data_IF_591295846344
#
_entry.id   IF_591295846344
#
_cell.length_a   1.000
_cell.length_b   1.000
_cell.length_c   1.000
_cell.angle_alpha   90.00
_cell.angle_beta   90.00
_cell.angle_gamma   90.00
#
_symmetry.space_group_name_H-M   'P 1'
#
loop_
_entity.id
_entity.type
_entity.pdbx_description
1 polymer ?
#
# COMPACT_ATOMS: atom_id res chain seq x y z
N UNK A 1 27.26 -23.03 11.30
CA UNK A 1 26.24 -22.90 10.22
C UNK A 1 26.50 -21.58 9.89
N UNK A 2 26.89 -20.98 8.76
CA UNK A 2 27.55 -19.83 9.07
C UNK A 2 26.39 -19.11 8.16
N UNK A 3 25.65 -18.03 9.01
CA UNK A 3 24.55 -17.29 8.21
C UNK A 3 25.74 -16.11 7.47
N UNK A 4 25.74 -16.09 6.49
CA UNK A 4 26.48 -14.56 5.87
C UNK A 4 25.45 -13.51 5.98
N UNK A 5 25.99 -12.04 6.52
CA UNK A 5 25.38 -11.00 6.38
C UNK A 5 24.88 -10.62 5.20
N UNK A 6 23.69 -10.61 4.75
CA UNK A 6 22.57 -10.63 3.69
C UNK A 6 23.01 -8.77 3.76
N UNK A 7 23.98 -8.01 2.58
CA UNK A 7 24.22 -6.89 3.01
C UNK A 7 22.63 -5.97 2.49
N UNK A 8 22.34 -4.80 3.52
CA UNK A 8 21.36 -3.97 3.08
C UNK A 8 21.25 -3.53 1.82
N UNK A 9 22.46 -3.87 0.72
CA UNK A 9 22.24 -3.08 -0.81
C UNK A 9 21.52 -4.53 -1.45
N UNK A 10 21.47 -5.16 -0.88
CA UNK A 10 20.78 -6.64 -1.89
C UNK A 10 18.88 -6.85 -1.52
N UNK A 11 18.73 -6.33 0.10
CA UNK A 11 17.27 -5.96 0.21
C UNK A 11 16.25 -4.52 -0.76
N UNK A 12 17.44 -3.67 -0.88
CA UNK A 12 17.39 -2.28 -1.47
C UNK A 12 17.08 -2.54 -2.81
N UNK A 13 17.70 -3.22 -3.78
CA UNK A 13 17.59 -3.79 -4.93
C UNK A 13 16.36 -4.58 -4.81
N UNK A 14 16.33 -5.52 -4.21
CA UNK A 14 14.68 -6.09 -3.89
C UNK A 14 13.34 -5.56 -4.14
N UNK A 15 13.52 -4.34 -3.27
CA UNK A 15 12.25 -3.86 -3.51
C UNK A 15 12.13 -2.58 -4.33
N UNK A 16 13.46 -1.87 -4.86
CA UNK A 16 13.33 -1.30 -6.55
C UNK A 16 12.49 -2.28 -7.36
N UNK A 17 13.05 -3.50 -7.34
CA UNK A 17 12.39 -4.42 -8.36
C UNK A 17 10.83 -3.85 -8.59
N UNK A 18 10.27 -4.59 -7.36
CA UNK A 18 8.72 -4.39 -7.04
C UNK A 18 8.18 -2.54 -7.68
N UNK A 19 8.99 -1.66 -7.48
CA UNK A 19 8.80 -0.06 -7.74
C UNK A 19 8.82 0.21 -9.22
N UNK A 20 9.12 -0.78 -9.75
CA UNK A 20 9.98 -0.77 -11.48
C UNK A 20 8.77 -1.83 -12.14
N UNK A 21 8.30 -2.97 -11.12
CA UNK A 21 7.43 -3.58 -12.05
C UNK A 21 6.15 -3.09 -11.44
N UNK A 22 5.54 -2.40 -10.99
CA UNK A 22 4.60 -1.35 -10.47
C UNK A 22 4.68 -0.23 -11.36
N UNK A 23 5.43 0.56 -11.11
CA UNK A 23 5.57 1.56 -12.36
C UNK A 23 5.01 1.30 -14.04
N UNK A 24 6.14 0.15 -14.29
CA UNK A 24 5.60 -0.75 -15.78
C UNK A 24 4.33 -0.53 -15.68
N UNK A 25 3.53 -1.67 -14.90
CA UNK A 25 2.13 -1.85 -14.52
C UNK A 25 1.36 -0.23 -15.18
N UNK A 26 1.50 0.53 -13.80
CA UNK A 26 1.25 2.18 -13.91
C UNK A 26 1.23 2.55 -15.42
N UNK A 27 2.26 2.59 -15.94
CA UNK A 27 2.56 3.53 -17.26
C UNK A 27 1.35 2.88 -18.35
N UNK A 28 1.67 1.22 -18.18
CA UNK A 28 0.59 0.42 -19.05
C UNK A 28 -1.24 0.85 -19.24
N UNK A 29 -1.52 0.93 -17.64
CA UNK A 29 -2.83 1.31 -17.25
C UNK A 29 -3.37 2.91 -17.66
N UNK A 30 -2.21 3.54 -17.34
CA UNK A 30 -2.23 5.21 -17.70
C UNK A 30 -2.96 5.37 -16.04
N UNK A 31 -3.23 4.66 -14.68
CA UNK A 31 -4.02 4.37 -13.88
C UNK A 31 -3.55 5.68 -12.94
N UNK A 32 -2.35 5.87 -13.46
CA UNK A 32 -2.08 7.33 -12.53
C UNK A 32 -3.03 8.88 -12.54
N UNK A 33 -2.72 8.97 -14.13
CA UNK A 33 -2.98 10.09 -14.52
C UNK A 33 -4.71 9.95 -14.27
N UNK A 34 -5.02 9.23 -14.49
CA UNK A 34 -6.95 8.30 -14.67
C UNK A 34 -7.40 8.58 -13.20
N UNK A 35 -6.60 8.48 -12.14
CA UNK A 35 -6.76 8.56 -10.59
C UNK A 35 -6.65 9.71 -10.05
N UNK A 36 -5.84 10.79 -10.81
CA UNK A 36 -5.92 11.92 -10.74
C UNK A 36 -7.24 12.84 -11.15
N UNK A 37 -7.36 12.15 -12.06
CA UNK A 37 -8.56 12.78 -13.13
C UNK A 37 -10.16 12.60 -12.35
N UNK A 38 -10.48 11.22 -11.92
CA UNK A 38 -11.26 10.92 -10.91
C UNK A 38 -11.65 12.03 -9.67
N UNK A 39 -10.35 12.10 -9.30
CA UNK A 39 -10.34 12.48 -8.20
C UNK A 39 -10.53 14.61 -7.99
N UNK A 40 -9.32 14.97 -8.61
CA UNK A 40 -9.11 16.29 -8.68
C UNK A 40 -9.92 16.75 -9.80
N UNK A 41 -10.31 16.72 -10.62
CA UNK A 41 -10.34 17.58 -11.90
C UNK A 41 -12.40 17.01 -12.38
N UNK A 42 -12.70 15.93 -11.74
CA UNK A 42 -14.32 15.92 -12.05
C UNK A 42 -14.94 16.22 -10.73
N UNK A 43 -14.56 17.23 -9.82
CA UNK A 43 -15.29 17.96 -9.17
C UNK A 43 -16.46 19.35 -10.43
N UNK A 44 -17.57 18.61 -10.54
CA UNK A 44 -18.39 19.34 -11.30
C UNK A 44 -18.66 18.75 -12.39
N UNK A 45 -17.77 17.46 -12.97
CA UNK A 45 -18.32 16.81 -13.95
C UNK A 45 -19.25 15.82 -14.11
N UNK A 46 -20.60 15.51 -15.04
CA UNK A 46 -21.62 15.05 -14.63
C UNK A 46 -20.85 13.50 -15.34
N UNK A 47 -20.22 13.72 -16.28
CA UNK A 47 -19.70 12.29 -17.22
C UNK A 47 -19.15 11.02 -16.08
N UNK A 48 -18.41 11.71 -14.96
CA UNK A 48 -18.04 10.47 -13.88
C UNK A 48 -19.33 9.88 -12.96
N UNK A 49 -19.54 8.74 -12.61
CA UNK A 49 -20.47 8.96 -11.51
C UNK A 49 -20.14 9.58 -9.99
N UNK A 50 -21.06 9.46 -9.57
CA UNK A 50 -20.87 9.82 -7.95
C UNK A 50 -19.92 8.58 -6.90
N UNK A 51 -20.70 7.98 -7.71
CA UNK A 51 -19.84 6.83 -6.77
C UNK A 51 -18.55 6.43 -6.92
N UNK A 52 -18.12 6.62 -8.12
CA UNK A 52 -16.85 6.53 -7.85
C UNK A 52 -15.96 7.88 -7.79
N UNK A 53 -16.33 9.03 -7.45
CA UNK A 53 -15.48 10.29 -6.55
C UNK A 53 -16.04 9.66 -5.56
N UNK A 54 -16.84 9.42 -4.87
CA UNK A 54 -16.50 9.13 -3.14
C UNK A 54 -16.22 7.44 -3.38
N UNK A 55 -15.93 6.90 -4.05
CA UNK A 55 -14.91 5.40 -3.74
C UNK A 55 -13.70 6.11 -4.23
N UNK A 56 -13.27 6.83 -4.88
CA UNK A 56 -11.75 7.14 -4.89
C UNK A 56 -11.43 8.40 -4.18
N UNK A 57 -12.56 9.24 -3.47
CA UNK A 57 -11.83 9.76 -2.25
C UNK A 57 -11.27 8.68 -0.78
N UNK A 58 -12.76 7.92 -0.44
CA UNK A 58 -12.13 6.42 0.22
C UNK A 58 -11.23 6.07 0.05
N UNK A 59 -10.94 5.43 -0.90
CA UNK A 59 -9.76 4.60 -1.42
C UNK A 59 -8.28 5.30 -1.06
N UNK A 60 -8.56 6.48 -1.11
CA UNK A 60 -7.24 7.79 -0.79
C UNK A 60 -7.28 7.35 0.45
N UNK A 61 -8.22 8.06 1.25
CA UNK A 61 -8.19 7.80 2.77
C UNK A 61 -7.57 6.23 3.30
N UNK A 62 -8.42 5.40 2.97
CA UNK A 62 -7.56 4.15 3.51
C UNK A 62 -6.21 3.84 2.88
N UNK A 63 -5.55 4.32 1.87
CA UNK A 63 -4.50 4.28 1.41
C UNK A 63 -3.54 4.84 2.54
N UNK A 64 -3.94 5.79 2.85
CA UNK A 64 -3.25 6.76 3.81
C UNK A 64 -3.03 6.26 5.21
N UNK A 65 -4.35 5.66 5.68
CA UNK A 65 -4.64 4.87 7.07
C UNK A 65 -3.82 3.87 6.79
N UNK A 66 -3.33 2.59 5.65
CA UNK A 66 -2.56 1.60 5.41
C UNK A 66 -1.22 2.69 5.93
N UNK A 67 -0.95 3.31 4.78
CA UNK A 67 0.73 3.98 5.64
C UNK A 67 1.04 4.74 7.24
N UNK A 68 -0.37 4.87 7.77
CA UNK A 68 -0.48 5.17 9.20
C UNK A 68 -0.28 4.38 9.57
N UNK A 69 -0.69 2.87 9.22
CA UNK A 69 -0.58 1.40 10.21
C UNK A 69 0.32 1.58 10.18
N UNK A 70 1.46 1.26 9.35
CA UNK A 70 2.64 0.50 9.01
C UNK A 70 3.69 1.51 9.54
N UNK A 71 3.63 2.86 9.67
CA UNK A 71 4.30 3.83 10.77
C UNK A 71 3.99 3.39 12.17
N UNK A 72 3.27 3.10 12.22
CA UNK A 72 2.30 2.98 13.77
C UNK A 72 3.54 1.78 14.16
N UNK A 73 3.04 0.79 13.57
CA UNK A 73 3.79 -0.41 13.18
C UNK A 73 5.21 -0.46 14.24
N UNK A 74 6.36 0.84 13.26
CA UNK A 74 7.23 0.67 13.26
C UNK A 74 7.66 1.45 14.38
N UNK A 75 6.99 2.38 14.42
CA UNK A 75 7.09 3.10 15.58
C UNK A 75 6.94 2.62 17.15
N UNK A 76 5.64 1.76 17.54
CA UNK A 76 5.20 1.07 18.73
C UNK A 76 6.45 0.53 19.00
N UNK A 77 7.69 -0.11 18.79
CA UNK A 77 8.56 -0.46 19.56
C UNK A 77 9.78 0.96 20.32
N UNK A 78 9.68 1.75 19.84
CA UNK A 78 10.09 2.80 20.47
C UNK A 78 9.11 3.44 21.79
N UNK A 79 8.09 3.55 21.95
CA UNK A 79 7.24 4.39 22.62
C UNK A 79 6.77 2.96 23.87
N UNK A 80 6.67 1.90 23.27
CA UNK A 80 6.49 1.03 24.39
C UNK A 80 7.19 -0.13 25.08
N UNK A 81 8.65 0.40 24.74
CA UNK A 81 9.72 -0.60 24.86
C UNK A 81 9.94 -2.31 25.07
N UNK A 82 8.75 -2.78 24.21
CA UNK A 82 8.33 -4.15 23.84
C UNK A 82 9.12 -4.60 22.70
N UNK A 83 10.12 -5.31 22.49
CA UNK A 83 10.12 -5.83 21.32
C UNK A 83 9.11 -6.95 20.71
N UNK A 84 8.18 -6.21 19.83
CA UNK A 84 7.19 -7.20 18.81
C UNK A 84 7.77 -8.60 17.87
N UNK A 85 7.20 -9.28 18.37
CA UNK A 85 7.74 -10.48 18.06
C UNK A 85 7.04 -10.69 16.31
N UNK A 86 7.17 -10.58 15.52
CA UNK A 86 6.72 -10.59 14.66
C UNK A 86 6.71 -11.88 13.62
N UNK A 87 7.08 -12.83 14.32
CA UNK A 87 7.05 -14.43 14.05
C UNK A 87 6.15 -15.28 14.86
N UNK A 88 5.66 -14.73 15.52
CA UNK A 88 4.52 -15.26 16.73
C UNK A 88 3.51 -14.26 16.93
N UNK A 89 3.42 -13.27 15.20
CA UNK A 89 2.62 -12.11 16.08
C UNK A 89 0.92 -12.56 16.21
N UNK A 90 0.44 -13.59 15.96
CA UNK A 90 -0.83 -14.46 16.81
C UNK A 90 -0.99 -14.50 18.06
N UNK A 91 -0.06 -14.12 18.75
CA UNK A 91 0.58 -14.69 20.17
C UNK A 91 0.18 -13.17 21.10
N UNK A 92 0.62 -12.06 20.35
CA UNK A 92 0.65 -10.64 20.61
C UNK A 92 -0.73 -10.33 20.36
N UNK A 93 -1.63 -9.65 21.38
CA UNK A 93 -3.16 -8.92 20.53
C UNK A 93 -2.76 -7.79 19.84
N UNK A 94 -2.17 -7.54 20.31
CA UNK A 94 -1.44 -6.03 19.56
C UNK A 94 -1.19 -5.97 18.10
N UNK A 95 -0.34 -7.32 17.72
CA UNK A 95 0.16 -7.11 16.23
C UNK A 95 -0.72 -8.30 15.86
N UNK A 96 -1.17 -9.30 16.38
CA UNK A 96 -3.24 -9.53 15.90
C UNK A 96 -4.28 -8.77 15.39
N UNK A 97 -4.27 -7.87 16.05
CA UNK A 97 -5.21 -7.17 15.62
C UNK A 97 -4.32 -6.02 14.44
N UNK A 98 -3.42 -5.38 14.55
CA UNK A 98 -2.68 -4.47 13.76
C UNK A 98 -2.65 -5.08 12.48
N UNK A 99 -1.88 -6.38 12.27
CA UNK A 99 -1.90 -6.95 10.89
C UNK A 99 -3.35 -7.43 10.55
N UNK A 100 -4.08 -7.71 11.32
CA UNK A 100 -5.39 -7.91 10.46
C UNK A 100 -6.13 -6.84 10.13
N UNK A 101 -6.74 -5.75 10.70
CA UNK A 101 -6.85 -4.34 10.59
C UNK A 101 -6.15 -3.98 9.35
N UNK A 102 -4.99 -4.10 9.00
CA UNK A 102 -4.02 -4.08 8.05
C UNK A 102 -4.37 -4.94 6.83
N UNK A 103 -4.35 -6.04 6.91
CA UNK A 103 -4.85 -6.57 5.71
C UNK A 103 -6.07 -6.34 5.27
N UNK A 104 -7.14 -6.42 6.13
CA UNK A 104 -8.78 -5.65 5.78
C UNK A 104 -8.65 -4.43 4.90
N UNK A 105 -7.64 -3.54 5.71
CA UNK A 105 -7.67 -2.14 4.86
C UNK A 105 -6.96 -2.25 3.42
N UNK A 106 -6.24 -3.06 3.48
CA UNK A 106 -5.63 -3.22 2.43
C UNK A 106 -6.62 -4.51 1.23
N UNK A 107 -7.28 -5.19 1.73
CA UNK A 107 -8.19 -5.85 0.08
C UNK A 107 -9.24 -5.01 0.12
N UNK A 108 -10.14 -4.40 1.32
CA UNK A 108 -10.80 -2.93 1.42
C UNK A 108 -10.58 -1.54 0.29
N UNK A 109 -9.09 -1.17 0.50
CA UNK A 109 -8.58 -0.39 -0.38
C UNK A 109 -8.95 -0.90 -2.05
N UNK A 110 -7.94 -1.42 -2.03
CA UNK A 110 -7.99 -2.27 -3.28
C UNK A 110 -9.16 -2.32 -4.43
N UNK A 111 -10.19 -3.06 -3.47
CA UNK A 111 -11.14 -3.19 -4.06
C UNK A 111 -12.09 -1.78 -4.34
N UNK A 112 -12.03 -0.72 -3.53
CA UNK A 112 -12.18 0.65 -3.69
C UNK A 112 -11.81 1.08 -4.91
N UNK A 113 -10.16 1.20 -5.01
CA UNK A 113 -9.64 1.42 -5.91
C UNK A 113 -9.88 0.94 -7.69
N UNK A 114 -10.26 -0.41 -7.77
CA UNK A 114 -10.37 -1.51 -8.67
C UNK A 114 -11.60 -0.75 -9.16
N UNK A 115 -12.82 -0.56 -8.80
CA UNK A 115 -14.34 0.09 -8.37
C UNK A 115 -13.90 1.46 -9.15
N UNK A 116 -13.30 2.76 -8.62
CA UNK A 116 -12.83 3.35 -8.94
C UNK A 116 -12.35 3.94 -10.46
N UNK A 117 -11.67 2.90 -10.97
CA UNK A 117 -10.61 2.79 -12.35
C UNK A 117 -11.98 2.27 -12.98
N UNK A 118 -12.62 1.23 -12.77
CA UNK A 118 -13.54 0.73 -13.63
C UNK A 118 -15.12 1.32 -13.96
N UNK A 119 -15.37 1.90 -13.07
CA UNK A 119 -16.44 2.92 -12.63
C UNK A 119 -16.37 4.33 -13.36
N UNK A 120 -15.37 5.44 -12.73
CA UNK A 120 -14.83 6.26 -12.88
C UNK A 120 -14.16 7.20 -13.94
N UNK A 121 -13.56 5.77 -15.05
CA UNK A 121 -12.83 5.87 -16.14
C UNK A 121 -13.18 4.94 -17.04
N UNK A 122 -12.63 5.06 -18.40
CA UNK A 122 -13.19 3.94 -19.30
C UNK A 122 -12.40 2.88 -19.39
N UNK A 123 -11.90 2.08 -18.39
CA UNK A 123 -11.07 1.47 -17.86
C UNK A 123 -11.92 -0.14 -18.08
N UNK A 124 -11.88 -1.42 -18.67
CA UNK A 124 -12.31 -2.79 -18.32
C UNK A 124 -11.68 -3.23 -16.90
N UNK A 125 -12.71 -3.68 -16.52
CA UNK A 125 -12.18 -4.76 -15.39
C UNK A 125 -10.17 -5.35 -15.09
N UNK A 126 -10.19 -5.92 -16.54
CA UNK A 126 -8.84 -6.59 -16.01
C UNK A 126 -7.69 -5.62 -15.98
N UNK A 127 -7.90 -4.10 -16.47
CA UNK A 127 -6.57 -3.17 -16.99
C UNK A 127 -6.92 -2.57 -15.54
N UNK A 128 -8.34 -1.91 -14.83
CA UNK A 128 -8.40 -1.84 -13.61
C UNK A 128 -8.07 -2.38 -12.45
N UNK A 129 -7.97 -4.08 -12.30
CA UNK A 129 -7.41 -5.06 -11.50
C UNK A 129 -5.83 -4.49 -11.67
N UNK A 130 -5.35 -4.65 -13.17
CA UNK A 130 -3.73 -4.32 -12.98
C UNK A 130 -3.61 -2.96 -12.61
N UNK A 131 -3.91 -1.89 -12.91
CA UNK A 131 -3.63 -0.74 -12.71
C UNK A 131 -3.82 -0.37 -10.98
N UNK A 132 -4.56 -1.08 -10.03
CA UNK A 132 -4.92 -1.26 -8.79
C UNK A 132 -3.61 -1.94 -7.97
N UNK A 133 -3.41 -3.38 -8.72
CA UNK A 133 -2.51 -3.81 -8.32
C UNK A 133 -1.22 -2.65 -8.02
N UNK A 134 -0.90 -2.59 -9.45
CA UNK A 134 0.05 -1.13 -9.60
C UNK A 134 0.59 -0.55 -8.54
N UNK A 135 -0.61 0.36 -8.02
CA UNK A 135 -0.80 0.99 -6.93
C UNK A 135 0.17 0.55 -5.79
N UNK A 136 -0.70 -0.71 -5.30
CA UNK A 136 0.44 -1.54 -4.06
C UNK A 136 1.32 -1.84 -4.15
N UNK A 137 1.68 -2.32 -5.19
CA UNK A 137 3.04 -2.74 -5.61
C UNK A 137 4.28 -1.89 -5.40
N UNK A 138 3.94 -0.55 -5.99
CA UNK A 138 4.85 0.76 -5.76
C UNK A 138 5.20 0.86 -4.25
N UNK A 139 3.45 1.30 -3.54
CA UNK A 139 3.26 1.46 -2.06
C UNK A 139 3.91 0.50 -1.71
N UNK A 140 4.39 -0.92 -1.73
CA UNK A 140 4.79 -1.63 -0.92
C UNK A 140 5.98 -1.66 -1.24
N UNK A 141 6.62 -1.33 -2.35
CA UNK A 141 8.31 -1.26 -2.71
C UNK A 141 9.01 -0.18 -1.84
N UNK A 142 7.65 1.18 -1.90
CA UNK A 142 8.10 2.33 -1.27
C UNK A 142 8.76 2.13 0.20
N UNK A 143 7.35 1.18 1.11
CA UNK A 143 7.48 1.25 1.95
C UNK A 143 8.54 0.15 2.82
N UNK A 144 8.79 -0.72 1.95
CA UNK A 144 10.13 -1.71 1.67
C UNK A 144 11.32 -1.12 1.83
N UNK A 145 11.31 0.11 1.45
CA UNK A 145 12.96 0.89 1.16
C UNK A 145 12.82 1.61 2.53
N UNK A 146 12.07 2.03 3.26
CA UNK A 146 12.41 2.35 5.06
C UNK A 146 13.22 1.22 5.77
N UNK A 147 14.03 1.78 6.40
CA UNK A 147 14.80 0.86 7.18
C UNK A 147 14.12 0.70 8.62
N UNK A 148 14.31 -0.70 8.95
CA UNK A 148 13.76 -0.34 9.87
C UNK A 148 14.87 -1.02 11.08
N UNK A 149 14.88 -0.18 12.02
CA UNK A 149 16.23 -0.21 12.80
C UNK A 149 15.78 -1.31 13.85
N UNK A 150 17.25 -2.16 13.47
CA UNK A 150 17.28 -3.50 14.21
C UNK A 150 17.99 -3.13 15.87
N UNK A 151 17.31 -3.51 16.79
CA UNK A 151 17.49 -3.41 18.49
C UNK A 151 18.33 -2.21 18.69
N UNK A 152 17.75 -1.30 19.64
CA UNK A 152 18.65 -0.85 20.94
C UNK A 152 19.18 -1.91 21.50
N UNK A 153 20.70 -2.16 21.41
CA UNK A 153 21.13 -2.80 22.57
C UNK A 153 21.07 -2.92 24.16
N UNK A 154 20.93 -3.98 24.39
CA UNK A 154 20.33 -4.18 25.69
C UNK A 154 21.91 -3.97 26.58
#
# INVERSE_FOLDING_TARGET
MSTRPSTPFTHQLRQLRFIAIGSAGMWWTSAFSRMVKVFWYSRGDKSVPMSAKFTSAWSIFVGLAVVAQFLFLIWTPFTRNVQLDYRNWRASPELRGSITVLTVSLVFGWSLLVYTLCKGTSLDLFRSIVGASSWYIIGAGLLGLIPVPRRIPE
#
